data_IF_512697560643
#
_entry.id   IF_512697560643
#
_cell.length_a   1.000
_cell.length_b   1.000
_cell.length_c   1.000
_cell.angle_alpha   90.00
_cell.angle_beta   90.00
_cell.angle_gamma   90.00
#
_symmetry.space_group_name_H-M   'P 1'
#
loop_
_entity.id
_entity.type
_entity.pdbx_description
1 polymer ?
#
# COMPACT_ATOMS: atom_id res chain seq x y z
N UNK A 1 -14.92 51.08 -5.00
CA UNK A 1 -16.42 51.22 -5.15
C UNK A 1 -17.10 52.41 -5.76
N UNK A 2 -17.95 52.35 -7.11
CA UNK A 2 -18.57 53.14 -8.08
C UNK A 2 -19.49 54.18 -7.11
N UNK A 3 -20.19 53.69 -6.54
CA UNK A 3 -21.40 53.90 -6.08
C UNK A 3 -21.43 54.55 -4.36
N UNK A 4 -22.32 55.82 -4.35
CA UNK A 4 -22.82 56.49 -3.04
C UNK A 4 -22.91 55.55 -1.92
N UNK A 5 -21.49 54.82 -1.07
CA UNK A 5 -21.74 54.30 0.44
C UNK A 5 -22.54 55.48 1.63
N UNK A 6 -23.68 55.30 1.83
CA UNK A 6 -24.36 56.34 3.03
C UNK A 6 -23.50 56.88 3.97
N UNK A 7 -22.24 55.58 4.27
CA UNK A 7 -21.45 55.98 5.84
C UNK A 7 -23.00 55.94 7.01
N UNK A 8 -23.72 55.28 6.83
CA UNK A 8 -24.19 54.75 8.32
C UNK A 8 -24.58 53.50 8.29
N UNK A 9 -24.51 53.45 9.61
CA UNK A 9 -24.57 52.01 10.04
C UNK A 9 -26.11 51.46 10.35
N UNK A 10 -26.69 50.25 10.81
CA UNK A 10 -27.87 49.93 11.98
C UNK A 10 -28.79 49.34 11.04
N UNK A 11 -28.77 49.42 9.31
CA UNK A 11 -29.81 48.52 8.95
C UNK A 11 -29.75 47.44 9.06
N UNK A 12 -31.33 46.59 9.80
CA UNK A 12 -31.33 45.01 10.36
C UNK A 12 -31.03 44.45 8.77
N UNK A 13 -30.38 43.05 8.82
CA UNK A 13 -29.94 42.52 8.20
C UNK A 13 -30.76 41.37 7.34
N UNK A 14 -31.87 41.26 8.40
CA UNK A 14 -32.80 40.35 7.73
C UNK A 14 -33.98 41.37 6.96
N UNK A 15 -33.77 42.65 7.11
CA UNK A 15 -34.20 43.43 6.09
C UNK A 15 -33.75 43.80 4.61
N UNK A 16 -32.91 43.21 4.25
CA UNK A 16 -31.98 43.75 3.08
C UNK A 16 -32.76 43.06 2.19
N UNK A 17 -33.45 43.10 1.25
CA UNK A 17 -34.57 42.30 0.33
C UNK A 17 -33.55 41.66 -0.45
N UNK A 18 -32.13 42.00 -1.02
CA UNK A 18 -31.22 41.25 -1.77
C UNK A 18 -31.20 40.26 -1.00
N UNK A 19 -30.92 40.02 0.10
CA UNK A 19 -30.60 38.66 0.82
C UNK A 19 -31.93 37.70 0.99
N UNK A 20 -33.37 38.05 1.06
CA UNK A 20 -34.79 37.65 1.06
C UNK A 20 -35.01 37.32 -0.14
N UNK A 21 -34.32 37.24 -1.38
CA UNK A 21 -34.14 37.12 -2.75
C UNK A 21 -33.59 36.09 -2.78
N UNK A 22 -32.23 35.62 -2.22
CA UNK A 22 -31.51 34.69 -2.76
C UNK A 22 -31.71 33.47 -2.05
N UNK A 23 -31.86 31.99 -2.36
CA UNK A 23 -32.20 31.23 -2.29
C UNK A 23 -30.95 30.72 -1.60
N UNK A 24 -30.55 29.85 -0.39
CA UNK A 24 -29.50 29.72 0.20
C UNK A 24 -28.60 28.53 -0.40
N UNK A 25 -29.45 27.70 -1.12
CA UNK A 25 -28.41 26.95 -2.10
C UNK A 25 -27.34 27.62 -3.06
N UNK A 26 -27.90 29.16 -3.60
CA UNK A 26 -27.19 30.10 -4.49
C UNK A 26 -25.90 30.60 -3.73
N UNK A 27 -26.28 30.78 -2.39
CA UNK A 27 -25.25 31.60 -1.63
C UNK A 27 -23.65 31.28 -1.33
N UNK A 28 -22.80 31.47 -1.79
CA UNK A 28 -21.35 30.92 -1.73
C UNK A 28 -20.93 31.70 -0.22
N UNK A 29 -20.76 32.93 -0.43
CA UNK A 29 -19.74 33.36 0.97
C UNK A 29 -21.06 34.73 0.80
N UNK A 30 -20.79 35.76 2.22
CA UNK A 30 -21.33 36.30 3.03
C UNK A 30 -20.11 37.18 3.89
N UNK A 31 -19.65 38.31 3.54
CA UNK A 31 -18.77 38.72 3.92
C UNK A 31 -19.53 40.03 4.73
N UNK A 32 -19.13 40.22 6.00
CA UNK A 32 -19.96 41.06 6.98
C UNK A 32 -18.89 42.82 7.21
N UNK A 33 -19.81 43.76 6.97
CA UNK A 33 -18.62 44.90 7.05
C UNK A 33 -18.02 44.85 8.29
N UNK A 34 -16.96 45.83 8.15
CA UNK A 34 -15.99 45.90 9.91
C UNK A 34 -17.45 46.95 10.84
N UNK A 35 -17.40 46.48 12.18
CA UNK A 35 -18.17 47.01 12.43
C UNK A 35 -18.20 48.19 13.23
N UNK A 36 -16.72 48.85 12.75
CA UNK A 36 -15.90 50.49 13.72
C UNK A 36 -16.23 51.60 12.15
N UNK A 37 -16.29 51.11 10.55
CA UNK A 37 -15.90 51.42 9.78
C UNK A 37 -17.37 51.39 8.82
N UNK A 38 -18.05 52.72 9.14
CA UNK A 38 -19.55 53.08 8.07
C UNK A 38 -19.52 52.89 6.68
N UNK A 39 -17.89 52.81 6.09
CA UNK A 39 -18.22 53.39 4.60
C UNK A 39 -17.68 51.82 4.18
N UNK A 40 -17.85 50.96 4.98
CA UNK A 40 -17.53 49.09 4.64
C UNK A 40 -18.94 48.57 4.12
N UNK A 41 -19.01 47.55 3.16
CA UNK A 41 -19.98 46.66 3.00
C UNK A 41 -20.09 45.54 2.77
N UNK A 42 -21.32 45.05 2.97
CA UNK A 42 -21.75 43.61 2.45
C UNK A 42 -21.34 43.35 1.41
N UNK A 43 -20.35 42.09 1.52
CA UNK A 43 -20.09 41.61 0.14
C UNK A 43 -20.50 40.04 -0.11
N UNK A 44 -21.31 40.03 -1.27
CA UNK A 44 -22.46 38.64 -1.41
C UNK A 44 -22.01 38.11 -2.46
N UNK A 45 -21.18 36.90 -2.19
CA UNK A 45 -20.99 36.10 -3.42
C UNK A 45 -21.59 34.79 -3.92
N UNK A 46 -22.48 34.89 -4.62
CA UNK A 46 -23.42 33.71 -5.20
C UNK A 46 -23.03 32.63 -6.38
N UNK A 47 -23.60 31.76 -6.85
CA UNK A 47 -23.24 31.02 -8.18
C UNK A 47 -23.52 31.83 -8.97
N UNK A 48 -24.48 32.78 -9.30
CA UNK A 48 -24.38 34.07 -10.21
C UNK A 48 -24.22 35.31 -10.13
N UNK A 49 -23.41 35.84 -9.24
CA UNK A 49 -22.29 36.56 -9.02
C UNK A 49 -22.01 37.64 -8.44
N UNK A 50 -21.14 38.19 -7.86
CA UNK A 50 -21.12 39.52 -6.99
C UNK A 50 -21.44 40.24 -6.03
N UNK A 51 -21.79 40.85 -5.47
CA UNK A 51 -22.26 41.93 -5.41
C UNK A 51 -21.88 42.39 -3.99
N UNK A 52 -22.32 44.34 -4.05
CA UNK A 52 -21.81 44.92 -2.65
C UNK A 52 -23.34 45.64 -2.49
N UNK A 53 -23.30 45.45 -0.98
CA UNK A 53 -24.99 46.08 -0.28
C UNK A 53 -24.42 47.08 1.01
N UNK A 54 -24.96 48.43 0.39
CA UNK A 54 -24.43 49.49 1.89
C UNK A 54 -25.45 49.12 3.12
N UNK A 55 -24.60 48.74 3.76
CA UNK A 55 -25.18 48.57 5.27
C UNK A 55 -25.44 49.69 6.03
N UNK A 56 -25.93 50.97 5.44
CA UNK A 56 -26.62 51.50 6.09
C UNK A 56 -27.96 51.86 5.47
N UNK A 57 -28.57 51.15 3.93
CA UNK A 57 -29.82 51.45 3.76
C UNK A 57 -30.02 50.04 2.88
N UNK A 58 -28.95 49.20 2.59
CA UNK A 58 -29.64 47.70 2.22
C UNK A 58 -29.51 47.88 0.71
N UNK A 59 -28.95 48.74 0.02
CA UNK A 59 -29.55 48.98 -1.63
C UNK A 59 -28.04 48.34 -1.79
N UNK A 60 -28.07 47.88 -3.14
CA UNK A 60 -27.49 47.32 -4.42
C UNK A 60 -26.52 48.12 -4.90
N UNK A 61 -25.36 48.25 -4.31
CA UNK A 61 -24.62 48.84 -5.05
C UNK A 61 -23.70 48.53 -6.23
N UNK A 62 -23.56 47.64 -6.56
CA UNK A 62 -22.83 46.58 -7.88
C UNK A 62 -23.21 45.44 -7.60
N UNK A 63 -23.02 44.96 -8.98
CA UNK A 63 -23.37 43.76 -9.17
C UNK A 63 -22.67 42.88 -10.25
N UNK A 64 -21.32 42.13 -10.42
CA UNK A 64 -20.82 41.65 -11.20
C UNK A 64 -21.29 40.03 -11.61
N UNK A 65 -21.50 39.88 -12.81
CA UNK A 65 -22.13 38.61 -13.43
C UNK A 65 -20.45 37.66 -13.82
N UNK A 66 -20.72 36.15 -13.08
CA UNK A 66 -19.40 35.81 -13.19
C UNK A 66 -18.72 35.89 -14.64
N UNK A 67 -17.63 35.32 -15.17
CA UNK A 67 -17.16 35.46 -16.06
C UNK A 67 -17.09 33.70 -16.57
N UNK A 68 -16.72 33.50 -17.95
CA UNK A 68 -16.34 31.68 -18.17
C UNK A 68 -15.66 31.05 -17.35
N UNK A 69 -14.83 31.71 -16.43
CA UNK A 69 -14.05 30.73 -15.43
C UNK A 69 -14.83 30.86 -14.32
N UNK A 70 -15.24 31.63 -13.80
CA UNK A 70 -15.91 31.21 -12.58
C UNK A 70 -17.14 30.50 -13.00
N UNK A 71 -18.15 30.14 -14.18
CA UNK A 71 -18.88 29.45 -14.27
C UNK A 71 -18.11 28.03 -14.23
N UNK A 72 -17.06 27.86 -15.06
CA UNK A 72 -16.08 26.16 -14.90
C UNK A 72 -15.77 26.05 -13.55
N UNK A 73 -15.63 27.10 -12.41
CA UNK A 73 -15.33 26.81 -10.98
C UNK A 73 -16.77 26.52 -10.49
N UNK A 74 -17.94 26.64 -10.92
CA UNK A 74 -19.26 26.59 -10.23
C UNK A 74 -19.35 25.10 -10.77
N UNK A 75 -19.48 24.66 -11.75
CA UNK A 75 -19.51 23.69 -12.09
C UNK A 75 -18.61 22.25 -11.55
N UNK A 76 -17.26 22.55 -11.29
CA UNK A 76 -16.18 21.83 -10.63
C UNK A 76 -17.02 21.87 -9.04
N UNK A 77 -17.34 23.11 -8.67
CA UNK A 77 -17.68 22.80 -7.18
C UNK A 77 -18.77 22.21 -7.15
N UNK A 78 -20.08 22.30 -7.58
CA UNK A 78 -20.92 21.50 -7.75
C UNK A 78 -20.69 19.77 -7.81
N UNK A 79 -19.75 19.59 -9.16
CA UNK A 79 -19.64 17.95 -8.88
C UNK A 79 -19.00 17.30 -7.85
N UNK A 80 -18.45 18.50 -7.04
CA UNK A 80 -17.25 18.04 -6.30
C UNK A 80 -18.20 17.95 -4.45
N UNK A 81 -18.87 18.82 -4.33
CA UNK A 81 -19.56 19.22 -3.11
C UNK A 81 -21.42 18.79 -3.21
N UNK A 82 -21.96 17.96 -4.87
CA UNK A 82 -23.58 18.36 -4.59
C UNK A 82 -24.38 19.03 -4.30
N UNK A 83 -23.78 20.55 -3.75
CA UNK A 83 -24.11 21.50 -3.64
C UNK A 83 -25.69 21.95 -4.55
N UNK A 84 -26.63 22.11 -4.62
CA UNK A 84 -27.62 22.97 -5.34
C UNK A 84 -28.20 21.65 -6.50
N UNK A 85 -27.74 20.58 -6.05
CA UNK A 85 -28.06 18.82 -6.44
C UNK A 85 -28.35 18.06 -5.77
N UNK A 86 -29.59 17.80 -5.33
CA UNK A 86 -29.62 16.77 -4.54
C UNK A 86 -29.29 15.69 -4.62
N UNK A 87 -30.11 15.14 -5.49
CA UNK A 87 -29.53 13.67 -6.26
C UNK A 87 -27.77 13.55 -6.22
N UNK A 88 -27.14 14.01 -6.59
CA UNK A 88 -26.02 14.12 -6.89
C UNK A 88 -24.98 14.29 -5.39
N UNK A 89 -25.61 14.78 -4.80
CA UNK A 89 -25.61 15.08 -3.41
C UNK A 89 -25.57 13.82 -2.48
N UNK A 90 -26.76 13.21 -2.74
CA UNK A 90 -26.67 11.72 -1.94
C UNK A 90 -26.00 10.79 -2.47
N UNK A 91 -25.27 10.59 -3.96
CA UNK A 91 -24.57 9.99 -4.38
C UNK A 91 -23.18 10.00 -4.29
N UNK A 92 -22.77 11.40 -3.76
CA UNK A 92 -22.06 11.22 -3.05
C UNK A 92 -21.38 11.04 -1.52
N UNK A 93 -22.33 11.65 -0.95
CA UNK A 93 -22.25 10.84 0.21
C UNK A 93 -22.28 9.40 0.77
N UNK A 94 -22.71 8.75 -0.27
CA UNK A 94 -22.94 7.32 -0.41
C UNK A 94 -21.73 6.67 -0.58
N UNK A 95 -21.03 7.49 -1.42
CA UNK A 95 -19.80 7.55 -1.86
C UNK A 95 -18.60 7.41 -0.69
N UNK A 96 -18.68 8.71 0.41
CA UNK A 96 -18.34 8.95 1.18
C UNK A 96 -17.85 7.98 2.68
N UNK A 97 -19.71 7.19 2.44
CA UNK A 97 -19.63 6.63 3.56
C UNK A 97 -19.02 5.62 3.12
N UNK A 98 -18.43 4.45 1.98
CA UNK A 98 -17.37 3.65 1.92
C UNK A 98 -16.27 4.15 2.45
N UNK A 99 -15.77 4.64 2.40
CA UNK A 99 -14.55 5.18 3.47
C UNK A 99 -14.58 4.36 4.47
N UNK A 100 -15.12 4.61 5.49
CA UNK A 100 -14.72 4.18 6.72
C UNK A 100 -14.97 2.67 6.59
N UNK A 101 -15.50 1.84 5.57
CA UNK A 101 -15.71 0.49 5.29
C UNK A 101 -14.13 0.07 5.04
N UNK A 102 -13.85 0.53 4.01
CA UNK A 102 -12.48 0.80 3.25
C UNK A 102 -11.56 0.19 4.20
N UNK A 103 -11.68 1.61 5.15
CA UNK A 103 -10.60 1.69 6.48
C UNK A 103 -10.51 0.81 7.24
N UNK A 104 -11.39 0.18 7.23
CA UNK A 104 -11.77 -0.52 8.50
C UNK A 104 -11.50 -2.44 7.82
N UNK A 105 -11.81 -2.76 6.58
CA UNK A 105 -11.69 -3.50 5.44
C UNK A 105 -9.93 -3.75 5.42
N UNK A 106 -9.38 -2.43 4.75
CA UNK A 106 -7.64 -2.24 4.41
C UNK A 106 -7.16 -2.50 6.05
N UNK A 107 -7.97 -2.19 7.01
CA UNK A 107 -6.94 -2.11 8.69
C UNK A 107 -7.15 -3.80 9.14
N UNK A 108 -8.29 -4.62 8.91
CA UNK A 108 -7.85 -5.95 9.15
C UNK A 108 -7.29 -6.96 7.92
N UNK A 109 -7.42 -6.32 6.88
CA UNK A 109 -6.41 -7.76 6.20
C UNK A 109 -5.18 -7.42 6.44
N UNK A 110 -4.32 -6.02 6.84
CA UNK A 110 -3.18 -5.50 7.11
C UNK A 110 -2.85 -6.18 8.41
N UNK A 111 -3.52 -6.20 9.38
CA UNK A 111 -3.70 -6.99 10.31
C UNK A 111 -3.32 -8.65 10.28
N UNK A 112 -4.49 -8.65 9.46
CA UNK A 112 -4.61 -10.39 9.67
C UNK A 112 -3.30 -11.26 8.58
N UNK A 113 -2.61 -9.85 7.42
CA UNK A 113 -1.36 -10.61 7.13
C UNK A 113 -0.23 -10.50 7.90
N UNK A 114 -0.53 -9.61 8.52
CA UNK A 114 0.57 -9.52 10.34
C UNK A 114 0.82 -10.90 10.61
N UNK A 115 -0.51 -11.07 11.06
CA UNK A 115 -0.55 -12.49 11.83
C UNK A 115 -0.43 -13.70 11.35
N UNK A 116 -0.19 -13.84 10.09
CA UNK A 116 0.05 -14.83 9.11
C UNK A 116 1.21 -15.12 9.63
N UNK A 117 2.67 -14.29 9.82
CA UNK A 117 3.41 -14.97 9.39
C UNK A 117 4.17 -15.98 10.72
N UNK A 118 4.58 -16.59 10.10
CA UNK A 118 4.93 -18.32 11.51
C UNK A 118 6.00 -17.20 12.37
N UNK A 119 5.74 -17.32 14.00
CA UNK A 119 6.84 -17.16 14.89
C UNK A 119 7.76 -18.14 14.80
N UNK A 120 9.23 -17.40 14.15
CA UNK A 120 10.60 -18.07 14.50
C UNK A 120 10.92 -18.04 15.50
N UNK A 121 11.20 -19.09 16.39
CA UNK A 121 11.83 -19.53 17.70
C UNK A 121 13.11 -19.90 17.58
N UNK A 122 13.59 -19.63 18.39
CA UNK A 122 15.46 -19.58 18.64
C UNK A 122 15.79 -19.24 17.51
N UNK A 123 15.68 -17.97 16.48
CA UNK A 123 16.80 -16.97 15.95
C UNK A 123 17.69 -16.53 16.93
N UNK A 124 18.83 -16.12 16.22
CA UNK A 124 19.71 -15.86 17.01
C UNK A 124 20.17 -14.01 16.03
N UNK A 125 20.86 -13.57 16.46
CA UNK A 125 21.14 -12.20 16.22
C UNK A 125 22.15 -12.43 14.83
N UNK A 126 22.10 -11.80 13.90
CA UNK A 126 22.78 -11.63 12.69
C UNK A 126 24.44 -12.10 12.81
N UNK A 127 24.86 -11.22 13.58
CA UNK A 127 26.46 -11.50 13.85
C UNK A 127 26.62 -12.81 14.14
N UNK A 128 25.69 -13.72 14.92
CA UNK A 128 26.21 -14.99 15.52
C UNK A 128 25.48 -16.08 15.09
N UNK A 129 24.80 -15.90 13.90
CA UNK A 129 24.56 -16.73 12.63
C UNK A 129 25.32 -17.37 12.07
N UNK A 130 25.33 -18.75 12.27
CA UNK A 130 25.64 -19.48 10.95
C UNK A 130 25.22 -20.19 9.75
N UNK A 131 23.79 -19.87 9.94
CA UNK A 131 22.85 -19.72 9.22
C UNK A 131 22.36 -18.49 8.61
N UNK A 132 22.04 -18.45 7.45
CA UNK A 132 21.33 -16.76 7.05
C UNK A 132 20.37 -17.55 6.16
N UNK A 133 18.97 -17.23 6.58
CA UNK A 133 17.95 -17.53 5.80
C UNK A 133 17.43 -16.35 5.34
N UNK A 134 17.14 -16.16 4.07
CA UNK A 134 16.44 -14.65 4.11
C UNK A 134 15.32 -14.61 2.43
N UNK A 135 14.34 -14.44 3.28
CA UNK A 135 12.69 -14.59 2.74
C UNK A 135 12.58 -13.12 2.03
N UNK A 136 12.30 -13.76 0.98
CA UNK A 136 11.52 -13.07 -0.34
C UNK A 136 9.82 -13.02 -0.53
N UNK A 137 8.82 -12.56 -0.20
CA UNK A 137 7.34 -13.39 0.24
C UNK A 137 6.42 -12.18 -0.01
N UNK A 138 5.55 -12.42 -1.19
CA UNK A 138 4.44 -11.08 -0.99
C UNK A 138 3.15 -11.57 0.00
N UNK A 139 2.91 -12.57 -0.48
CA UNK A 139 1.61 -13.38 0.50
C UNK A 139 1.96 -14.20 1.70
N UNK A 140 3.26 -14.23 2.16
CA UNK A 140 3.49 -14.86 3.43
C UNK A 140 4.38 -16.56 3.30
N UNK A 141 3.51 -16.81 2.43
CA UNK A 141 4.00 -18.24 2.41
C UNK A 141 5.22 -19.09 2.31
N UNK A 142 5.96 -18.55 1.73
CA UNK A 142 7.64 -18.42 1.62
C UNK A 142 7.90 -18.59 3.09
N UNK A 143 7.35 -17.59 4.14
CA UNK A 143 7.69 -17.75 5.18
C UNK A 143 7.36 -19.14 6.59
N UNK A 144 6.62 -19.93 5.57
CA UNK A 144 6.52 -21.03 6.29
C UNK A 144 7.45 -21.97 6.20
N UNK A 145 7.96 -22.19 4.51
CA UNK A 145 9.19 -23.06 4.17
C UNK A 145 10.35 -22.64 5.28
N UNK A 146 10.54 -21.16 5.04
CA UNK A 146 11.48 -20.85 5.81
C UNK A 146 11.60 -20.99 7.53
N UNK A 147 10.33 -21.20 8.09
CA UNK A 147 10.49 -21.77 9.33
C UNK A 147 10.47 -23.21 9.28
N UNK A 148 10.35 -24.20 8.63
CA UNK A 148 10.27 -25.31 8.60
C UNK A 148 12.56 -25.21 8.28
N UNK A 149 12.88 -24.99 7.15
CA UNK A 149 14.37 -25.19 7.35
C UNK A 149 14.85 -24.63 8.34
N UNK A 150 14.62 -23.46 9.21
CA UNK A 150 15.13 -22.44 10.29
C UNK A 150 14.78 -23.76 11.51
N UNK A 151 14.08 -24.73 11.58
CA UNK A 151 13.53 -25.65 12.88
C UNK A 151 14.34 -26.69 12.01
N UNK A 152 14.60 -27.05 11.22
CA UNK A 152 15.62 -28.40 10.91
C UNK A 152 17.34 -27.86 11.14
N UNK A 153 17.35 -26.67 10.61
CA UNK A 153 19.24 -26.18 10.71
C UNK A 153 18.93 -26.21 12.58
N UNK A 154 18.16 -25.78 13.36
CA UNK A 154 18.60 -25.70 14.62
C UNK A 154 18.68 -27.07 15.31
N UNK A 155 17.47 -27.86 14.77
CA UNK A 155 17.76 -29.42 15.38
C UNK A 155 19.17 -29.77 15.17
N UNK A 156 19.71 -29.58 13.91
CA UNK A 156 21.30 -29.84 13.17
C UNK A 156 22.20 -29.37 14.17
N UNK A 157 22.33 -28.62 14.94
CA UNK A 157 23.14 -27.90 15.66
C UNK A 157 23.42 -26.08 15.34
N UNK A 158 22.88 -25.81 14.22
CA UNK A 158 23.23 -24.28 13.48
C UNK A 158 22.43 -23.69 14.37
N UNK A 159 23.26 -22.15 14.39
CA UNK A 159 22.64 -21.21 14.80
C UNK A 159 22.27 -20.39 13.27
N UNK A 160 20.20 -20.10 13.68
CA UNK A 160 19.69 -19.32 12.54
C UNK A 160 19.64 -17.98 12.75
N UNK A 161 19.43 -17.31 11.87
CA UNK A 161 18.98 -15.80 11.60
C UNK A 161 18.19 -15.86 10.02
N UNK A 162 17.00 -15.36 10.63
CA UNK A 162 15.88 -15.21 9.68
C UNK A 162 15.93 -13.77 9.12
N UNK A 163 15.83 -13.19 7.90
CA UNK A 163 15.07 -11.83 7.80
C UNK A 163 14.48 -11.68 6.13
N UNK A 164 14.07 -10.76 5.89
CA UNK A 164 13.48 -10.06 4.95
C UNK A 164 14.55 -10.38 3.80
N UNK A 165 14.32 -10.43 2.48
CA UNK A 165 15.34 -10.14 1.69
C UNK A 165 15.73 -8.68 1.66
N UNK A 166 14.63 -8.54 1.31
CA UNK A 166 15.22 -6.65 2.09
C UNK A 166 16.41 -5.81 2.64
N UNK A 167 16.07 -6.64 3.60
CA UNK A 167 17.19 -6.09 4.76
C UNK A 167 18.61 -6.79 4.93
N UNK A 168 18.83 -7.84 3.33
CA UNK A 168 20.02 -8.63 2.90
C UNK A 168 21.45 -7.53 2.82
N UNK A 169 22.11 -7.53 3.71
CA UNK A 169 23.44 -7.18 4.31
C UNK A 169 24.51 -8.09 4.98
N UNK A 170 25.01 -8.45 4.22
CA UNK A 170 26.36 -9.40 3.95
C UNK A 170 27.33 -8.71 5.45
N UNK A 171 27.82 -7.70 5.15
CA UNK A 171 28.48 -7.37 6.36
C UNK A 171 28.14 -7.60 7.88
N UNK A 172 26.79 -7.94 8.30
CA UNK A 172 26.29 -7.88 9.15
C UNK A 172 25.72 -9.45 9.52
N UNK A 173 27.09 -10.41 8.85
CA UNK A 173 26.52 -11.97 9.15
C UNK A 173 28.01 -11.79 9.16
N UNK A 174 28.49 -12.26 10.19
CA UNK A 174 29.85 -12.37 10.77
C UNK A 174 30.31 -13.29 10.93
N UNK A 175 29.18 -14.41 11.62
CA UNK A 175 29.51 -15.55 11.95
C UNK A 175 29.14 -16.79 10.95
N UNK A 176 28.59 -16.06 10.57
CA UNK A 176 27.48 -17.16 8.98
C UNK A 176 29.19 -17.56 8.14
N UNK A 177 28.43 -19.17 7.71
CA UNK A 177 29.29 -19.87 6.72
C UNK A 177 28.45 -19.91 5.55
N UNK A 178 27.17 -19.76 5.26
CA UNK A 178 25.95 -19.94 4.37
C UNK A 178 24.72 -19.12 4.48
N UNK A 179 24.79 -18.39 3.06
CA UNK A 179 22.96 -17.76 2.87
C UNK A 179 22.54 -18.29 2.10
N UNK A 180 21.11 -18.86 2.35
CA UNK A 180 20.31 -19.14 1.81
C UNK A 180 18.85 -18.40 1.38
N UNK A 181 18.79 -18.25 0.50
CA UNK A 181 17.61 -16.88 -0.24
C UNK A 181 16.83 -17.62 -0.78
N UNK A 182 15.77 -17.51 -0.08
CA UNK A 182 13.91 -17.92 -0.41
C UNK A 182 13.22 -16.97 -0.82
N UNK A 183 12.66 -17.29 -2.06
CA UNK A 183 11.82 -15.98 -2.65
C UNK A 183 11.50 -16.51 -3.72
N UNK A 184 9.85 -15.95 -3.50
CA UNK A 184 8.52 -15.95 -4.48
C UNK A 184 8.82 -14.90 -5.76
N UNK A 185 8.28 -15.20 -6.34
CA UNK A 185 7.43 -14.22 -7.99
C UNK A 185 6.81 -13.77 -7.88
N UNK A 186 6.73 -12.29 -8.02
CA UNK A 186 4.65 -11.71 -7.69
C UNK A 186 4.75 -11.05 -9.34
N UNK A 187 3.53 -11.15 -9.94
CA UNK A 187 2.81 -10.63 -11.10
C UNK A 187 3.77 -11.05 -12.41
N UNK A 188 4.35 -10.13 -12.96
CA UNK A 188 5.14 -10.75 -14.56
C UNK A 188 6.47 -11.16 -14.23
N UNK A 189 7.07 -11.35 -12.88
CA UNK A 189 8.32 -11.59 -12.85
C UNK A 189 8.92 -11.13 -12.03
N UNK A 190 8.20 -9.80 -11.17
CA UNK A 190 8.59 -8.67 -10.30
C UNK A 190 8.83 -9.42 -8.74
N UNK A 191 9.88 -8.55 -8.09
CA UNK A 191 10.38 -9.02 -6.42
C UNK A 191 9.23 -8.65 -5.83
N UNK A 192 8.95 -9.84 -4.70
CA UNK A 192 7.78 -9.51 -4.01
C UNK A 192 8.11 -8.54 -3.01
N UNK A 193 7.34 -7.82 -2.23
CA UNK A 193 7.19 -6.64 -1.49
C UNK A 193 8.96 -7.25 -0.10
N UNK A 194 8.76 -7.81 0.34
CA UNK A 194 9.65 -8.52 1.06
C UNK A 194 11.32 -8.41 0.71
N UNK A 195 11.31 -7.82 -0.84
CA UNK A 195 12.33 -8.38 -1.36
C UNK A 195 13.18 -6.80 -2.66
N UNK A 196 11.97 -5.84 -2.36
CA UNK A 196 12.38 -4.75 -3.24
C UNK A 196 13.95 -3.79 -2.56
N UNK A 197 14.55 -3.44 -4.15
CA UNK A 197 15.52 -3.08 -3.94
C UNK A 197 16.72 -4.26 -3.76
N UNK A 198 16.54 -5.56 -3.61
CA UNK A 198 18.10 -6.99 -3.54
C UNK A 198 19.14 -6.43 -4.73
N UNK A 199 18.41 -6.23 -5.91
CA UNK A 199 19.25 -6.21 -6.96
C UNK A 199 20.24 -5.19 -7.30
N UNK A 200 19.85 -4.39 -7.34
CA UNK A 200 20.40 -3.14 -7.13
C UNK A 200 21.48 -2.94 -5.90
N UNK A 201 20.99 -3.53 -4.70
CA UNK A 201 22.08 -3.20 -3.05
C UNK A 201 22.82 -4.68 -3.66
N UNK A 202 22.70 -5.93 -4.36
CA UNK A 202 23.71 -6.53 -4.17
C UNK A 202 24.54 -6.41 -5.64
N UNK A 203 24.69 -5.20 -6.38
CA UNK A 203 25.91 -4.85 -7.62
C UNK A 203 26.60 -4.47 -6.14
N UNK A 204 26.40 -3.73 -5.21
CA UNK A 204 26.95 -3.00 -4.26
C UNK A 204 27.86 -4.21 -3.36
N UNK A 205 27.63 -5.40 -2.82
CA UNK A 205 28.00 -5.85 -2.14
C UNK A 205 29.19 -6.32 -2.10
N UNK A 206 30.15 -7.14 -1.06
CA UNK A 206 31.10 -7.74 -1.07
C UNK A 206 30.67 -9.15 -0.95
N UNK A 207 31.07 -10.27 -1.39
CA UNK A 207 30.86 -11.73 -0.92
C UNK A 207 31.11 -12.31 0.13
N UNK A 208 30.89 -13.05 0.90
CA UNK A 208 31.37 -13.39 2.64
C UNK A 208 31.66 -14.97 2.26
N UNK A 209 30.41 -15.36 1.76
CA UNK A 209 30.17 -17.15 1.79
C UNK A 209 29.42 -17.84 1.04
N UNK A 210 29.22 -18.86 0.79
CA UNK A 210 28.25 -19.13 -0.28
C UNK A 210 26.83 -19.11 0.20
N UNK A 211 25.79 -18.86 -1.01
CA UNK A 211 25.21 -18.75 -1.01
C UNK A 211 23.96 -19.71 -1.81
N UNK A 212 23.01 -20.09 -1.17
CA UNK A 212 21.84 -20.70 -2.13
C UNK A 212 20.57 -20.42 -2.49
N UNK A 213 20.27 -20.15 -3.64
CA UNK A 213 18.87 -19.44 -3.93
C UNK A 213 17.85 -20.74 -4.24
N UNK A 214 16.95 -20.98 -3.68
CA UNK A 214 15.50 -21.33 -3.82
C UNK A 214 14.14 -20.73 -4.15
N UNK A 215 13.68 -20.84 -5.49
CA UNK A 215 12.91 -19.68 -6.13
C UNK A 215 11.40 -20.55 -6.03
N UNK A 216 10.20 -20.27 -5.78
CA UNK A 216 8.95 -20.14 -5.33
C UNK A 216 7.87 -19.28 -6.41
N UNK A 217 6.93 -20.48 -7.25
CA UNK A 217 6.16 -20.20 -8.73
C UNK A 217 5.81 -21.33 -8.47
N UNK A 218 4.56 -20.65 -9.21
CA UNK A 218 3.85 -21.83 -10.21
C UNK A 218 3.92 -21.88 -11.77
N UNK A 219 4.49 -23.01 -11.95
CA UNK A 219 4.81 -23.36 -13.74
C UNK A 219 3.81 -22.86 -14.45
N UNK A 220 2.42 -22.36 -13.97
CA UNK A 220 1.27 -22.49 -15.03
C UNK A 220 1.42 -20.98 -15.24
N UNK A 221 2.63 -19.88 -15.42
CA UNK A 221 2.70 -18.50 -15.52
C UNK A 221 4.15 -18.85 -16.25
N UNK A 222 4.29 -17.95 -17.52
CA UNK A 222 5.10 -17.57 -17.80
C UNK A 222 6.41 -17.39 -17.38
N UNK A 223 6.57 -16.53 -16.61
CA UNK A 223 7.69 -15.72 -15.24
C UNK A 223 8.00 -17.07 -13.89
N UNK A 224 8.13 -17.79 -14.30
CA UNK A 224 8.15 -19.16 -13.12
C UNK A 224 9.17 -18.87 -12.46
N UNK A 225 9.07 -18.63 -11.41
CA UNK A 225 10.65 -18.59 -10.35
C UNK A 225 11.17 -17.34 -11.26
N UNK A 226 10.93 -16.64 -11.84
CA UNK A 226 11.78 -15.51 -12.53
C UNK A 226 12.83 -14.65 -11.47
N UNK A 227 12.22 -13.93 -10.69
CA UNK A 227 13.34 -13.29 -9.93
C UNK A 227 14.14 -14.18 -8.95
N UNK A 228 13.57 -15.40 -9.09
CA UNK A 228 14.68 -16.22 -8.50
C UNK A 228 15.73 -16.29 -9.13
N UNK A 229 15.72 -16.29 -10.60
CA UNK A 229 17.03 -16.77 -11.37
C UNK A 229 17.24 -15.03 -11.62
N UNK A 230 16.92 -14.06 -11.39
CA UNK A 230 17.53 -12.96 -11.69
C UNK A 230 18.40 -12.71 -10.28
N UNK A 231 18.22 -13.12 -9.06
CA UNK A 231 18.75 -13.41 -8.01
C UNK A 231 19.99 -14.19 -7.77
N UNK A 232 19.83 -15.43 -8.33
CA UNK A 232 20.96 -16.19 -8.39
C UNK A 232 22.07 -15.55 -9.89
N UNK A 233 21.33 -14.77 -10.94
CA UNK A 233 22.46 -14.53 -11.54
C UNK A 233 22.87 -13.45 -11.26
N UNK A 234 22.35 -12.42 -10.17
CA UNK A 234 23.25 -10.86 -10.00
C UNK A 234 24.19 -11.18 -8.69
N UNK A 235 23.79 -13.09 -8.29
CA UNK A 235 24.85 -13.08 -7.54
C UNK A 235 26.19 -13.77 -7.99
N UNK A 236 26.05 -14.55 -9.13
CA UNK A 236 27.16 -15.04 -10.00
C UNK A 236 27.42 -13.76 -10.78
N UNK A 237 27.07 -13.64 -10.79
CA UNK A 237 28.04 -11.58 -11.50
C UNK A 237 28.67 -10.86 -10.52
N UNK A 238 27.81 -10.85 -9.32
CA UNK A 238 28.97 -10.25 -8.41
C UNK A 238 29.94 -10.79 -7.33
N UNK A 239 30.17 -12.06 -8.09
CA UNK A 239 31.50 -13.08 -7.54
C UNK A 239 30.71 -14.37 -6.06
N UNK A 240 29.63 -14.14 -5.87
CA UNK A 240 29.31 -14.97 -4.84
C UNK A 240 29.78 -16.55 -5.64
N UNK A 241 30.04 -17.26 -4.68
CA UNK A 241 30.16 -18.92 -4.79
C UNK A 241 28.90 -19.40 -4.81
N UNK A 242 27.81 -20.04 -5.32
CA UNK A 242 26.75 -20.97 -5.29
C UNK A 242 27.26 -22.29 -4.21
N UNK A 243 25.91 -21.92 -3.11
CA UNK A 243 26.27 -23.66 -2.37
C UNK A 243 25.72 -24.88 -3.01
N UNK A 244 24.67 -24.32 -3.61
CA UNK A 244 24.03 -25.36 -4.53
C UNK A 244 23.32 -24.30 -5.73
N UNK A 245 22.69 -24.84 -7.28
CA UNK A 245 22.22 -24.32 -8.34
C UNK A 245 21.02 -23.90 -7.94
N UNK A 246 20.63 -23.51 -8.53
CA UNK A 246 19.26 -22.91 -8.17
C UNK A 246 18.10 -24.12 -8.45
N UNK A 247 16.92 -24.59 -7.04
CA UNK A 247 15.69 -25.07 -7.01
C UNK A 247 14.95 -24.07 -7.40
N UNK A 248 13.24 -24.59 -8.07
CA UNK A 248 12.41 -24.46 -8.19
C UNK A 248 11.23 -25.41 -7.42
N UNK A 249 10.64 -24.26 -6.40
CA UNK A 249 9.43 -25.53 -6.31
C UNK A 249 8.01 -24.57 -6.69
N UNK A 250 7.47 -25.96 -7.22
CA UNK A 250 6.32 -25.30 -7.92
C UNK A 250 5.25 -25.38 -7.27
N UNK A 251 3.80 -24.30 -6.92
CA UNK A 251 3.09 -24.69 -6.24
C UNK A 251 3.07 -24.72 -4.93
N UNK A 252 3.64 -24.49 -4.26
CA UNK A 252 4.41 -24.65 -2.91
C UNK A 252 4.42 -26.28 -2.59
N UNK A 253 4.77 -26.92 -3.03
CA UNK A 253 5.04 -28.73 -3.78
C UNK A 253 5.69 -28.85 -1.62
N UNK A 254 5.99 -29.76 -1.62
CA UNK A 254 6.61 -30.36 -0.44
C UNK A 254 7.55 -30.99 -0.58
N UNK A 255 7.41 -32.35 -1.35
CA UNK A 255 7.83 -32.81 -2.17
C UNK A 255 9.19 -32.24 -2.77
N UNK A 256 8.78 -31.27 -3.30
CA UNK A 256 10.48 -30.49 -4.14
C UNK A 256 10.94 -30.03 -2.64
N UNK A 257 10.23 -29.58 -2.10
CA UNK A 257 11.02 -28.84 -0.78
C UNK A 257 11.70 -30.09 -0.21
N UNK A 258 10.86 -31.15 0.16
CA UNK A 258 11.75 -32.27 0.75
C UNK A 258 13.05 -32.62 0.01
N UNK A 259 13.17 -33.06 -1.10
CA UNK A 259 13.75 -33.26 -2.19
C UNK A 259 15.29 -32.14 -2.28
N UNK A 260 15.13 -30.86 -2.19
CA UNK A 260 15.92 -29.63 -2.27
C UNK A 260 16.61 -29.84 -1.02
N UNK A 261 16.34 -30.02 0.56
CA UNK A 261 16.71 -30.61 1.72
C UNK A 261 17.44 -31.21 1.81
N UNK A 262 16.80 -32.81 0.76
CA UNK A 262 18.51 -33.81 0.69
C UNK A 262 19.17 -33.43 0.23
N UNK A 263 19.31 -32.30 -0.56
CA UNK A 263 20.54 -31.98 -1.22
C UNK A 263 21.34 -30.73 -0.64
N UNK A 264 20.47 -30.33 -0.08
CA UNK A 264 21.42 -29.43 1.29
C UNK A 264 21.87 -30.33 2.01
N UNK A 265 21.47 -30.65 2.73
CA UNK A 265 21.48 -32.04 3.86
C UNK A 265 23.44 -32.43 3.25
N UNK A 266 23.23 -33.02 2.43
CA UNK A 266 24.58 -33.61 1.41
C UNK A 266 25.71 -32.44 1.19
N UNK A 267 25.45 -31.11 0.95
CA UNK A 267 26.43 -30.22 0.63
C UNK A 267 26.60 -29.46 2.12
N UNK A 268 25.75 -29.32 2.80
CA UNK A 268 26.28 -28.77 4.24
C UNK A 268 26.62 -30.02 5.47
N UNK A 269 27.03 -31.51 5.16
CA UNK A 269 27.29 -32.91 5.95
C UNK A 269 26.35 -32.80 7.00
N UNK A 270 25.35 -32.04 7.01
CA UNK A 270 24.05 -32.10 8.49
C UNK A 270 22.85 -33.21 8.23
N UNK A 271 22.40 -33.81 9.30
CA UNK A 271 21.42 -34.45 8.96
C UNK A 271 20.14 -33.41 9.05
N UNK A 272 19.27 -33.28 8.09
CA UNK A 272 18.11 -32.11 7.88
C UNK A 272 17.02 -33.07 7.00
N UNK A 273 15.89 -33.09 7.41
CA UNK A 273 14.37 -33.57 6.97
C UNK A 273 14.29 -32.10 6.72
N UNK A 274 13.24 -32.17 5.60
CA UNK A 274 12.34 -30.95 5.42
C UNK A 274 10.71 -31.36 5.48
N UNK A 275 9.83 -31.40 6.69
CA UNK A 275 8.69 -32.19 6.39
C UNK A 275 8.28 -30.73 6.55
N UNK A 276 7.36 -30.35 5.27
CA UNK A 276 6.69 -28.99 5.14
C UNK A 276 5.09 -29.36 5.26
N UNK A 277 4.39 -29.17 5.86
CA UNK A 277 3.16 -28.92 5.39
C UNK A 277 2.73 -27.50 5.27
N UNK A 278 1.97 -27.22 4.04
CA UNK A 278 1.36 -26.29 3.72
C UNK A 278 0.29 -25.57 4.51
N UNK A 279 0.34 -24.62 5.03
CA UNK A 279 -1.10 -23.93 5.58
C UNK A 279 -2.00 -24.19 4.69
N UNK A 280 -3.60 -25.34 4.31
CA UNK A 280 -4.64 -25.20 4.19
C UNK A 280 -5.27 -23.93 3.96
N UNK A 281 -5.73 -23.72 2.79
CA UNK A 281 -6.04 -22.20 2.27
C UNK A 281 -7.68 -22.15 3.36
N UNK A 282 -7.79 -20.64 4.08
CA UNK A 282 -9.01 -20.69 4.54
C UNK A 282 -10.15 -20.60 3.41
N UNK A 283 -10.58 -21.40 2.93
CA UNK A 283 -12.20 -21.36 1.77
C UNK A 283 -12.48 -22.12 2.57
N UNK A 284 -13.96 -21.53 2.54
CA UNK A 284 -15.14 -22.20 2.71
C UNK A 284 -15.64 -23.31 1.76
N UNK A 285 -15.46 -24.47 2.17
CA UNK A 285 -15.82 -25.53 1.31
C UNK A 285 -17.34 -25.10 0.37
N UNK A 286 -17.50 -24.89 -0.97
CA UNK A 286 -17.93 -24.23 -2.14
C UNK A 286 -19.50 -25.88 -2.44
N UNK A 287 -20.44 -25.94 -2.24
CA UNK A 287 -21.22 -26.67 -2.80
C UNK A 287 -21.54 -26.82 -4.53
N UNK A 288 -20.75 -27.72 -5.36
CA UNK A 288 -20.96 -27.54 -6.82
C UNK A 288 -22.55 -27.93 -7.29
N UNK A 289 -23.29 -26.55 -7.46
CA UNK A 289 -24.87 -26.29 -7.69
C UNK A 289 -25.23 -27.23 -9.17
N UNK A 290 -24.82 -26.91 -9.56
CA UNK A 290 -24.25 -26.96 -11.36
C UNK A 290 -22.93 -27.11 -12.12
N UNK A 291 -22.97 -28.24 -13.33
CA UNK A 291 -22.08 -28.44 -14.19
C UNK A 291 -22.71 -27.68 -15.51
N UNK A 292 -21.97 -27.09 -16.29
CA UNK A 292 -22.52 -26.67 -18.03
C UNK A 292 -21.23 -27.49 -18.71
N UNK A 293 -21.30 -28.63 -19.36
CA UNK A 293 -20.32 -29.13 -20.37
C UNK A 293 -20.49 -28.10 -21.64
N UNK A 294 -19.52 -27.59 -21.98
CA UNK A 294 -19.87 -26.90 -23.41
C UNK A 294 -19.04 -27.62 -24.78
#
# INVERSE_FOLDING_TARGET
FPAQVTNQTGFSVADIATFQAIPVTDLRDLTFPASDDASDVFTLTTAHGEGYIDQGNGALLDWATPGPWTQVWEWVYLLHTGQGAALWGLILGLIVLSVPVLAVTGTLSWLNARRGRPRLHGTVAAARAQSVILVGSEGGSTWGFAATLATALQAAGQSVHVAKLSDFAPQRYQAARQIIVMTATWGDGAAPASAKGVLENMAHMQPTVPLAVLGFGDRSFPAFCAFAQDVETAAVQNGWSLLLPLDQIDRQSPQDFAQWGRNLAAVLDLPLELNHQPAPPRATALTLVSRRDY
#
